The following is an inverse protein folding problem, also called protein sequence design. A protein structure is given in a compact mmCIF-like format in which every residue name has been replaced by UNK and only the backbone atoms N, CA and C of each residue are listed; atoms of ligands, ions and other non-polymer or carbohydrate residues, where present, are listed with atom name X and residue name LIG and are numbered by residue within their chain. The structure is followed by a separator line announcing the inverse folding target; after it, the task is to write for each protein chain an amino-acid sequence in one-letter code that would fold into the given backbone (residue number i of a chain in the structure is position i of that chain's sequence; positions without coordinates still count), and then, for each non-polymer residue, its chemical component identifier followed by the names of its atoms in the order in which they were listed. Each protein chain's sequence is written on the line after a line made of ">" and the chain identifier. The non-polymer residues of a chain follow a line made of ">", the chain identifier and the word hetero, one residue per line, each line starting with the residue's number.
data_IF_919739755758
#
_entry.id   IF_919739755758
#
_cell.length_a   1.000
_cell.length_b   1.000
_cell.length_c   1.000
_cell.angle_alpha   90.00
_cell.angle_beta   90.00
_cell.angle_gamma   90.00
#
_symmetry.space_group_name_H-M   'P 1'
#
loop_
_entity.id
_entity.type
_entity.pdbx_description
1 polymer ?
#
# COMPACT_ATOMS: atom_id res chain seq x y z
N UNK A 1 -19.94 14.19 59.95
CA UNK A 1 -18.49 13.69 59.87
C UNK A 1 -18.18 13.05 59.91
N UNK A 2 -19.14 12.33 61.28
CA UNK A 2 -19.11 11.21 62.45
C UNK A 2 -19.85 9.78 62.01
N UNK A 3 -20.87 9.97 60.71
CA UNK A 3 -21.79 8.62 60.16
C UNK A 3 -20.48 7.84 59.11
N UNK A 4 -20.12 8.57 58.81
CA UNK A 4 -19.73 8.08 57.03
C UNK A 4 -17.99 7.21 57.72
N UNK A 5 -17.42 7.09 58.62
CA UNK A 5 -16.24 6.69 59.51
C UNK A 5 -16.66 5.16 59.80
N UNK A 6 -18.01 5.09 60.03
CA UNK A 6 -18.68 3.71 60.94
C UNK A 6 -18.70 2.28 59.97
N UNK A 7 -18.51 3.18 58.15
CA UNK A 7 -19.17 2.09 57.51
C UNK A 7 -18.46 1.63 56.85
N UNK A 8 -17.39 2.38 56.73
CA UNK A 8 -16.20 1.68 56.32
C UNK A 8 -15.20 0.67 56.86
N UNK A 9 -15.10 0.39 58.44
CA UNK A 9 -14.84 -0.46 59.25
C UNK A 9 -15.52 -1.51 59.34
N UNK A 10 -16.94 -1.54 59.08
CA UNK A 10 -17.38 -2.81 59.06
C UNK A 10 -17.16 -3.45 58.19
N UNK A 11 -16.95 -2.85 56.46
CA UNK A 11 -16.61 -3.54 55.42
C UNK A 11 -15.65 -4.28 55.62
N UNK A 12 -14.43 -3.63 55.91
CA UNK A 12 -13.66 -3.87 55.81
C UNK A 12 -13.20 -5.68 56.93
N UNK A 13 -13.70 -5.55 58.05
CA UNK A 13 -13.87 -7.06 58.69
C UNK A 13 -14.47 -7.85 57.96
N UNK A 14 -15.15 -7.34 57.39
CA UNK A 14 -15.76 -8.96 56.38
C UNK A 14 -15.29 -9.30 55.53
N UNK A 15 -14.30 -8.71 54.94
CA UNK A 15 -13.37 -9.26 53.42
C UNK A 15 -12.05 -9.95 54.46
N UNK A 16 -11.85 -9.66 55.76
CA UNK A 16 -10.67 -10.58 56.23
C UNK A 16 -11.25 -11.63 56.80
N UNK A 17 -12.53 -11.96 56.43
CA UNK A 17 -12.90 -13.51 57.29
C UNK A 17 -13.67 -14.31 56.12
N UNK A 18 -13.24 -14.28 55.14
CA UNK A 18 -13.54 -15.11 53.95
C UNK A 18 -11.96 -15.47 52.84
N UNK A 19 -11.14 -16.21 53.38
CA UNK A 19 -10.36 -16.88 52.55
C UNK A 19 -9.29 -18.10 53.34
N UNK A 20 -9.45 -18.38 54.98
CA UNK A 20 -8.44 -19.81 55.07
C UNK A 20 -9.40 -20.78 55.32
N UNK A 21 -9.53 -21.69 54.41
CA UNK A 21 -9.79 -23.08 54.82
C UNK A 21 -9.75 -23.90 53.74
N UNK A 22 -8.23 -24.43 53.48
CA UNK A 22 -8.13 -25.83 53.22
C UNK A 22 -7.04 -26.55 53.44
N UNK A 23 -7.59 -27.64 53.78
CA UNK A 23 -6.45 -28.51 55.06
C UNK A 23 -6.32 -29.72 54.47
N UNK A 24 -4.68 -29.73 54.50
CA UNK A 24 -4.62 -31.11 54.50
C UNK A 24 -4.09 -32.66 53.49
N UNK A 25 -2.86 -32.49 52.45
CA UNK A 25 -2.83 -34.18 52.03
C UNK A 25 -1.11 -34.19 52.58
N UNK A 26 -0.81 -35.42 53.53
CA UNK A 26 0.17 -35.57 53.61
C UNK A 26 1.00 -36.72 52.85
N UNK A 27 2.17 -35.97 52.18
CA UNK A 27 2.76 -36.92 51.37
C UNK A 27 4.05 -37.09 52.02
N UNK A 28 4.99 -37.75 52.50
CA UNK A 28 6.09 -37.76 53.08
C UNK A 28 7.00 -38.26 52.61
N UNK A 29 8.47 -37.37 52.27
CA UNK A 29 9.39 -37.89 51.72
C UNK A 29 9.76 -38.87 50.65
N UNK A 30 10.75 -38.06 49.71
CA UNK A 30 12.09 -38.29 49.35
C UNK A 30 12.64 -36.93 48.32
N UNK A 31 13.94 -36.56 48.64
CA UNK A 31 15.15 -36.01 48.27
C UNK A 31 14.70 -34.91 47.19
N UNK A 32 15.20 -33.70 47.50
CA UNK A 32 16.73 -32.89 47.40
C UNK A 32 16.71 -32.72 45.95
N UNK A 33 16.69 -31.22 45.79
CA UNK A 33 16.70 -30.72 44.59
C UNK A 33 16.27 -29.34 44.38
N UNK A 34 16.54 -28.32 45.69
CA UNK A 34 16.39 -27.40 45.30
C UNK A 34 17.40 -26.15 44.58
N UNK A 35 17.59 -26.11 43.53
CA UNK A 35 18.13 -24.57 42.88
C UNK A 35 17.11 -24.01 42.07
N UNK A 36 16.24 -23.04 43.19
CA UNK A 36 15.73 -21.82 43.15
C UNK A 36 17.04 -21.12 42.76
N UNK A 37 17.64 -21.12 41.87
CA UNK A 37 18.38 -19.95 41.40
C UNK A 37 17.94 -18.66 41.54
N UNK A 38 18.80 -18.22 42.70
CA UNK A 38 17.84 -16.64 42.45
C UNK A 38 18.62 -15.75 41.67
N UNK A 39 17.98 -15.34 40.62
CA UNK A 39 18.41 -14.22 40.14
C UNK A 39 18.41 -13.10 40.81
N UNK A 40 19.45 -13.02 41.37
CA UNK A 40 19.75 -11.46 41.55
C UNK A 40 19.80 -10.97 40.56
N UNK A 41 19.26 -9.83 40.22
CA UNK A 41 19.42 -8.83 39.57
C UNK A 41 20.52 -7.97 40.25
N UNK A 42 21.75 -8.19 40.16
CA UNK A 42 22.84 -7.26 39.87
C UNK A 42 22.60 -6.69 38.67
N UNK A 43 22.16 -5.64 38.88
CA UNK A 43 21.97 -4.12 38.42
C UNK A 43 23.43 -3.69 38.31
N UNK A 44 24.36 -4.23 38.11
CA UNK A 44 26.13 -4.00 38.15
C UNK A 44 25.80 -3.18 36.63
N UNK A 45 26.88 -2.64 36.70
CA UNK A 45 27.07 -1.66 35.00
C UNK A 45 27.95 -2.76 34.44
N UNK A 46 26.85 -3.08 33.83
CA UNK A 46 27.48 -4.23 32.51
C UNK A 46 27.48 -3.29 31.33
N UNK A 47 28.48 -2.84 30.69
CA UNK A 47 28.64 -2.40 29.15
C UNK A 47 27.52 -2.94 28.24
N UNK A 48 26.97 -4.23 28.58
CA UNK A 48 26.07 -4.75 27.79
C UNK A 48 25.24 -5.72 28.16
N UNK A 49 24.07 -4.91 28.43
CA UNK A 49 22.72 -5.71 29.02
C UNK A 49 22.33 -6.75 28.54
N UNK A 50 21.65 -8.28 29.31
CA UNK A 50 21.21 -8.87 28.79
C UNK A 50 19.95 -8.65 28.42
N UNK A 51 19.70 -9.25 27.61
CA UNK A 51 17.73 -9.04 26.51
C UNK A 51 16.78 -10.22 27.14
N UNK A 52 17.58 -11.43 26.68
CA UNK A 52 16.94 -12.77 27.05
C UNK A 52 17.34 -13.84 28.03
N UNK A 53 16.71 -14.53 28.89
CA UNK A 53 17.67 -15.74 29.54
C UNK A 53 16.92 -16.96 29.09
N UNK A 54 17.56 -18.27 28.83
CA UNK A 54 16.85 -19.55 29.02
C UNK A 54 17.79 -20.75 29.65
N UNK A 55 17.26 -22.23 30.02
CA UNK A 55 18.03 -22.73 30.58
C UNK A 55 19.39 -22.98 29.38
N UNK A 56 19.61 -22.91 28.74
CA UNK A 56 20.53 -23.14 27.24
C UNK A 56 21.32 -21.51 27.55
N UNK A 57 21.48 -20.85 27.51
CA UNK A 57 22.19 -19.42 27.07
C UNK A 57 21.07 -17.84 27.37
N UNK A 58 22.13 -16.92 27.24
CA UNK A 58 21.63 -15.71 27.83
C UNK A 58 22.21 -15.30 26.40
N UNK A 59 21.15 -14.35 25.96
CA UNK A 59 21.26 -13.44 25.06
C UNK A 59 21.61 -12.05 25.10
N UNK A 60 22.71 -11.24 24.62
CA UNK A 60 23.25 -10.19 25.46
C UNK A 60 22.45 -9.16 24.09
N UNK A 61 22.66 -7.95 24.26
CA UNK A 61 22.40 -6.75 23.48
C UNK A 61 23.28 -6.30 22.56
N UNK A 62 24.29 -6.64 22.39
CA UNK A 62 25.47 -6.42 21.40
C UNK A 62 25.37 -7.56 20.31
N UNK A 63 24.85 -8.79 20.98
CA UNK A 63 24.88 -10.01 20.01
C UNK A 63 23.19 -10.12 19.29
N UNK A 64 22.25 -9.07 19.80
CA UNK A 64 21.10 -8.97 19.40
C UNK A 64 20.72 -7.85 18.50
N UNK A 65 21.87 -6.37 18.44
CA UNK A 65 22.20 -5.78 18.44
C UNK A 65 22.60 -5.70 16.44
N UNK A 66 24.15 -6.52 16.78
CA UNK A 66 24.91 -6.85 15.74
C UNK A 66 23.96 -7.89 14.76
N UNK A 67 23.14 -8.72 15.23
CA UNK A 67 21.83 -9.90 14.70
C UNK A 67 20.91 -8.96 13.59
N UNK A 68 20.38 -7.62 14.54
CA UNK A 68 19.03 -7.00 13.27
C UNK A 68 20.18 -6.05 12.42
N UNK A 69 21.32 -5.67 13.02
CA UNK A 69 22.33 -4.53 12.22
C UNK A 69 22.56 -5.61 10.40
N UNK A 70 22.90 -6.69 10.59
CA UNK A 70 23.22 -7.47 9.53
C UNK A 70 22.15 -8.59 8.99
N UNK A 71 20.75 -8.58 9.42
CA UNK A 71 20.04 -9.27 9.02
C UNK A 71 19.55 -8.92 7.45
N UNK A 72 20.23 -9.92 6.72
CA UNK A 72 19.39 -9.73 5.39
C UNK A 72 18.01 -10.02 5.08
N UNK A 73 17.35 -8.79 4.45
CA UNK A 73 15.75 -8.96 4.04
C UNK A 73 15.54 -9.09 2.83
N UNK A 74 14.53 -9.28 2.05
CA UNK A 74 14.37 -9.03 0.70
C UNK A 74 14.32 -7.64 -0.02
N UNK A 75 14.44 -6.49 1.08
CA UNK A 75 14.45 -4.90 0.85
C UNK A 75 15.52 -4.72 1.19
N UNK A 76 16.66 -5.32 1.55
CA UNK A 76 18.55 -5.01 1.81
C UNK A 76 18.72 -5.56 3.34
N UNK A 77 19.46 -4.98 3.48
CA UNK A 77 19.95 -5.00 5.55
C UNK A 77 19.29 -4.41 6.23
N UNK A 78 18.44 -5.04 7.21
CA UNK A 78 17.94 -4.40 8.17
C UNK A 78 18.19 -3.28 9.22
N UNK A 79 19.80 -3.14 9.61
CA UNK A 79 20.04 -2.01 10.12
C UNK A 79 20.45 -0.56 9.16
N UNK A 80 20.79 -1.04 7.80
CA UNK A 80 20.96 0.10 6.88
C UNK A 80 19.03 0.69 6.33
N UNK A 81 18.33 0.32 6.37
CA UNK A 81 17.10 0.11 6.08
C UNK A 81 16.40 1.26 7.69
N UNK A 82 16.76 0.21 9.01
CA UNK A 82 16.66 1.13 9.89
C UNK A 82 17.45 2.49 10.09
N UNK A 83 18.24 2.46 9.97
CA UNK A 83 19.62 3.60 10.31
C UNK A 83 18.96 4.65 9.13
N UNK A 84 18.27 4.33 7.83
CA UNK A 84 18.31 5.24 6.96
C UNK A 84 16.82 6.02 7.31
N UNK A 85 15.91 4.94 7.50
CA UNK A 85 14.63 6.01 8.80
C UNK A 85 15.02 7.04 9.71
N UNK A 86 15.67 6.19 10.38
CA UNK A 86 15.91 7.33 11.40
C UNK A 86 16.81 8.62 11.15
N UNK A 87 17.60 8.68 10.01
CA UNK A 87 18.38 9.61 9.76
C UNK A 87 17.50 10.77 8.90
N UNK A 88 16.11 9.98 8.14
CA UNK A 88 15.18 11.17 7.78
C UNK A 88 14.62 11.89 8.64
N UNK A 89 14.31 11.00 9.66
CA UNK A 89 13.65 11.68 11.12
C UNK A 89 14.23 12.33 11.45
N UNK A 90 15.00 12.41 11.52
CA UNK A 90 16.75 13.32 12.39
C UNK A 90 16.69 14.69 11.64
N UNK A 91 16.55 14.41 10.37
CA UNK A 91 16.89 15.30 9.67
C UNK A 91 15.78 16.44 9.16
N UNK A 92 14.74 15.36 9.58
CA UNK A 92 13.32 16.67 9.11
C UNK A 92 12.76 17.21 10.04
N UNK A 93 13.10 16.48 11.55
CA UNK A 93 13.03 16.93 12.70
C UNK A 93 13.51 18.52 13.40
N UNK A 94 15.07 18.17 13.10
CA UNK A 94 16.45 19.22 13.15
C UNK A 94 15.83 20.66 11.73
N UNK A 95 15.03 20.35 10.70
CA UNK A 95 15.49 21.45 9.49
C UNK A 95 13.71 21.63 9.71
N UNK A 96 12.46 21.07 10.01
CA UNK A 96 11.13 21.65 10.03
C UNK A 96 10.77 21.79 11.38
N UNK A 97 11.19 20.84 12.60
CA UNK A 97 10.25 20.57 13.51
C UNK A 97 9.68 22.01 14.39
N UNK A 98 10.01 22.65 14.09
CA UNK A 98 9.09 24.08 14.56
C UNK A 98 8.04 24.38 13.78
N UNK A 99 7.87 23.78 12.58
CA UNK A 99 6.85 23.76 11.81
C UNK A 99 5.57 23.01 12.10
N UNK A 100 6.02 21.65 12.82
CA UNK A 100 4.68 20.84 13.39
C UNK A 100 4.10 21.02 14.52
N UNK A 101 3.14 20.91 14.75
CA UNK A 101 2.59 21.06 16.08
C UNK A 101 2.36 20.45 16.59
N UNK A 102 1.98 19.56 17.99
CA UNK A 102 1.10 18.76 18.59
C UNK A 102 -0.03 18.60 18.13
N UNK A 103 -1.01 19.74 18.10
CA UNK A 103 -2.17 20.07 17.65
C UNK A 103 -2.14 19.79 16.07
N UNK A 104 -1.78 19.91 15.40
CA UNK A 104 -1.50 19.39 14.10
C UNK A 104 -1.45 17.80 13.89
N UNK A 105 -0.63 16.86 14.64
CA UNK A 105 0.00 15.88 14.96
C UNK A 105 -2.27 15.19 15.49
N UNK A 106 -2.28 15.31 16.68
CA UNK A 106 -3.76 15.19 17.18
C UNK A 106 -4.91 15.38 16.10
N UNK A 107 -5.27 16.65 14.88
CA UNK A 107 -5.72 16.53 14.13
C UNK A 107 -5.69 15.51 12.97
N UNK A 108 -4.69 14.58 12.55
CA UNK A 108 -4.33 13.88 11.74
C UNK A 108 -5.22 12.47 12.38
N UNK A 109 -4.81 12.37 13.46
CA UNK A 109 -5.07 11.08 14.53
C UNK A 109 -6.42 11.05 14.90
N UNK A 110 -7.21 12.14 14.80
CA UNK A 110 -8.90 12.40 14.74
C UNK A 110 -9.40 12.04 13.88
N UNK A 111 -9.13 12.48 12.64
CA UNK A 111 -9.53 12.26 11.12
C UNK A 111 -9.21 10.95 11.09
N UNK A 112 -8.27 10.14 11.36
CA UNK A 112 -7.80 8.34 11.22
C UNK A 112 -8.88 8.07 12.09
N UNK A 113 -8.90 8.72 13.37
CA UNK A 113 -10.03 8.29 13.75
C UNK A 113 -11.75 7.59 13.35
N UNK A 114 -11.55 9.11 13.24
CA UNK A 114 -13.40 8.82 12.34
C UNK A 114 -13.25 8.45 11.37
N UNK A 115 -12.89 8.25 9.89
CA UNK A 115 -12.99 7.39 9.44
C UNK A 115 -12.82 5.88 9.98
N UNK A 116 -12.00 5.51 11.07
CA UNK A 116 -12.13 4.23 11.41
C UNK A 116 -12.97 3.82 12.63
N UNK A 117 -14.36 4.93 12.97
CA UNK A 117 -15.30 4.87 13.55
C UNK A 117 -14.85 5.31 14.66
N UNK A 118 -14.02 5.92 14.90
CA UNK A 118 -13.45 6.79 16.71
C UNK A 118 -12.28 6.31 17.01
N UNK A 119 -11.74 6.58 17.92
CA UNK A 119 -10.59 6.90 18.65
C UNK A 119 -10.40 5.37 19.49
N UNK A 120 -11.17 4.82 20.06
CA UNK A 120 -11.19 3.61 20.48
C UNK A 120 -11.16 2.01 19.94
N UNK A 121 -12.11 2.63 18.10
CA UNK A 121 -11.74 1.59 17.22
C UNK A 121 -10.52 1.73 16.50
N UNK A 122 -9.68 2.61 16.18
CA UNK A 122 -8.35 2.72 15.67
C UNK A 122 -7.60 1.88 16.41
N UNK A 123 -7.33 2.58 18.37
CA UNK A 123 -6.56 1.57 18.68
C UNK A 123 -6.92 0.47 18.77
N UNK A 124 -7.75 -0.37 18.64
CA UNK A 124 -8.18 -1.70 18.62
C UNK A 124 -7.42 -1.81 17.55
N UNK A 125 -7.88 -1.70 16.10
CA UNK A 125 -7.32 -1.85 14.68
C UNK A 125 -5.61 -1.80 14.94
N UNK A 126 -5.07 -1.17 15.74
CA UNK A 126 -3.55 -1.04 15.87
C UNK A 126 -2.89 -2.28 16.85
N UNK A 127 -3.85 -2.16 17.63
CA UNK A 127 -3.76 -3.20 18.73
C UNK A 127 -3.57 -5.20 18.19
N UNK A 128 -4.73 -5.18 17.36
CA UNK A 128 -4.17 -5.75 16.51
C UNK A 128 -3.18 -6.75 15.68
N UNK A 129 -2.92 -5.60 14.82
CA UNK A 129 -1.66 -5.44 14.14
C UNK A 129 0.29 -5.11 15.09
N UNK A 130 -0.07 -5.31 16.42
CA UNK A 130 0.98 -5.18 17.20
C UNK A 130 1.50 -3.96 17.17
N UNK A 131 0.78 -2.84 16.63
CA UNK A 131 1.00 -1.38 16.74
C UNK A 131 0.42 -0.21 17.76
N UNK A 132 1.36 0.64 18.09
CA UNK A 132 0.61 1.56 19.10
C UNK A 132 0.26 2.65 18.75
N UNK A 133 -1.01 3.33 19.40
CA UNK A 133 -0.78 5.27 18.48
C UNK A 133 0.22 5.75 18.50
N UNK A 134 1.31 6.17 19.64
CA UNK A 134 2.87 6.35 19.25
C UNK A 134 3.30 6.21 17.84
N UNK A 135 3.40 4.87 17.84
CA UNK A 135 3.70 4.25 16.23
C UNK A 135 3.24 4.99 15.40
N UNK A 136 2.36 5.42 15.21
CA UNK A 136 0.97 6.01 14.29
C UNK A 136 1.34 7.26 14.32
N UNK A 137 1.28 8.50 15.76
CA UNK A 137 1.69 9.79 15.92
C UNK A 137 3.19 9.93 15.41
N UNK A 138 4.07 8.92 15.79
CA UNK A 138 5.56 9.32 15.05
C UNK A 138 5.68 9.52 13.63
N UNK A 139 4.69 8.64 12.87
CA UNK A 139 4.63 8.39 11.72
C UNK A 139 3.67 9.48 11.16
N UNK A 140 2.73 10.04 11.40
CA UNK A 140 2.02 11.09 11.15
C UNK A 140 2.81 12.25 11.16
N UNK A 141 3.88 12.53 12.18
CA UNK A 141 4.39 13.98 12.50
C UNK A 141 5.66 13.98 11.40
N UNK A 142 6.13 12.49 11.26
CA UNK A 142 7.11 12.34 10.47
C UNK A 142 6.69 12.71 8.28
N UNK A 143 5.82 12.44 8.28
CA UNK A 143 4.71 12.72 7.21
C UNK A 143 4.65 14.15 7.16
N UNK A 144 4.15 14.75 8.15
CA UNK A 144 3.74 16.40 8.38
C UNK A 144 5.01 16.99 7.83
N UNK A 145 6.14 16.29 8.72
CA UNK A 145 7.17 16.97 8.60
C UNK A 145 8.05 17.29 7.20
N UNK A 146 7.95 15.94 6.57
CA UNK A 146 8.00 15.66 4.69
C UNK A 146 7.00 16.46 3.85
N UNK A 147 5.93 16.84 4.38
CA UNK A 147 4.89 17.90 3.78
C UNK A 147 5.84 19.05 3.92
N UNK A 148 6.26 19.45 5.11
CA UNK A 148 6.37 21.06 4.92
C UNK A 148 8.01 21.32 4.39
N UNK A 149 8.96 19.72 4.33
CA UNK A 149 10.23 19.84 3.51
C UNK A 149 9.95 20.16 1.72
N UNK A 150 8.96 19.25 1.37
CA UNK A 150 8.30 18.97 -0.48
C UNK A 150 7.71 20.43 -0.56
N UNK A 151 6.97 21.15 0.27
CA UNK A 151 6.12 22.82 0.26
C UNK A 151 7.39 23.63 0.18
N UNK A 152 8.66 23.33 1.04
CA UNK A 152 9.79 24.24 1.15
C UNK A 152 11.03 24.21 -0.17
N UNK A 153 11.30 23.01 -0.61
CA UNK A 153 12.06 22.50 -1.59
C UNK A 153 11.32 22.56 -2.78
N UNK A 154 10.43 22.50 -2.85
CA UNK A 154 9.37 22.38 -4.40
C UNK A 154 9.06 23.48 -4.91
N UNK A 155 9.12 23.66 -6.34
CA UNK A 155 8.78 24.98 -6.83
C UNK A 155 7.03 24.13 -7.42
N UNK A 156 6.14 24.76 -6.55
CA UNK A 156 4.77 23.91 -7.08
C UNK A 156 4.45 25.55 -8.13
N UNK A 157 3.68 25.37 -9.50
CA UNK A 157 3.48 26.48 -9.71
C UNK A 157 1.83 26.96 -9.46
N UNK A 158 1.55 28.23 -9.71
CA UNK A 158 0.33 28.60 -8.92
C UNK A 158 -0.71 27.68 -9.84
N UNK A 159 -0.51 27.90 -11.09
CA UNK A 159 -1.10 27.41 -12.05
C UNK A 159 -1.74 25.58 -11.80
N UNK A 160 -0.47 24.59 -11.49
CA UNK A 160 -0.68 23.72 -10.91
C UNK A 160 -1.34 22.95 -9.84
N UNK A 161 -1.14 23.87 -8.99
CA UNK A 161 -1.79 23.53 -7.88
C UNK A 161 -3.53 24.20 -8.06
N UNK A 162 -3.81 25.37 -8.68
CA UNK A 162 -5.00 25.65 -9.35
C UNK A 162 -6.01 24.70 -9.97
N UNK A 163 -5.22 24.19 -10.66
CA UNK A 163 -5.76 23.09 -11.83
C UNK A 163 -5.79 21.60 -10.92
N UNK A 164 -5.44 21.50 -10.14
CA UNK A 164 -4.78 20.64 -9.13
C UNK A 164 -6.42 20.68 -8.18
N UNK A 165 -6.91 21.75 -7.58
CA UNK A 165 -7.61 22.27 -6.85
C UNK A 165 -8.80 21.94 -8.01
N UNK A 166 -9.56 22.55 -8.65
CA UNK A 166 -10.48 23.05 -9.73
C UNK A 166 -10.94 21.42 -10.40
N UNK A 167 -9.74 20.39 -10.28
CA UNK A 167 -9.74 19.01 -10.76
C UNK A 167 -10.75 17.80 -9.92
N UNK A 168 -10.54 18.79 -8.36
CA UNK A 168 -11.75 17.87 -7.35
C UNK A 168 -12.95 17.66 -7.42
N UNK A 169 -13.26 16.52 -6.76
CA UNK A 169 -14.79 16.60 -6.62
C UNK A 169 -14.94 17.18 -5.56
N UNK A 170 -16.19 18.57 -6.08
CA UNK A 170 -16.44 19.39 -4.64
C UNK A 170 -17.27 18.47 -3.90
N UNK A 171 -17.30 18.75 -2.75
CA UNK A 171 -17.59 18.21 -1.31
C UNK A 171 -19.00 18.23 -1.56
N UNK A 172 -20.23 16.94 -1.09
CA UNK A 172 -21.29 17.23 -1.59
C UNK A 172 -21.91 17.10 -2.84
N UNK A 173 -21.22 17.14 -3.76
CA UNK A 173 -21.51 16.84 -5.15
C UNK A 173 -22.17 15.06 -5.34
N UNK A 174 -23.45 15.56 -5.99
CA UNK A 174 -24.34 13.83 -6.32
C UNK A 174 -24.29 13.64 -7.68
N UNK A 175 -24.32 12.09 -8.24
CA UNK A 175 -24.72 11.91 -9.42
C UNK A 175 -25.82 10.44 -9.31
N UNK A 176 -26.31 10.38 -10.42
CA UNK A 176 -27.20 9.40 -10.67
C UNK A 176 -26.02 8.55 -11.70
N UNK A 177 -26.39 7.44 -12.06
CA UNK A 177 -25.82 6.46 -13.67
C UNK A 177 -26.67 5.43 -13.37
N UNK A 178 -26.97 5.32 -14.73
CA UNK A 178 -27.28 4.18 -15.48
C UNK A 178 -26.10 3.29 -16.51
N UNK A 179 -25.81 1.95 -15.69
CA UNK A 179 -24.68 1.00 -16.63
C UNK A 179 -25.27 0.07 -17.31
N UNK A 180 -24.80 -0.13 -18.54
CA UNK A 180 -24.80 -1.07 -19.14
C UNK A 180 -23.77 -1.61 -20.40
N UNK A 181 -24.09 -2.95 -20.78
CA UNK A 181 -23.25 -3.63 -21.36
C UNK A 181 -22.99 -2.95 -22.75
N UNK A 182 -23.68 -2.79 -23.64
CA UNK A 182 -23.77 -2.27 -24.68
C UNK A 182 -23.57 -0.96 -25.45
N UNK A 183 -23.07 -0.26 -25.94
CA UNK A 183 -22.94 1.17 -26.43
C UNK A 183 -24.66 1.46 -27.06
N UNK A 184 -25.45 0.29 -27.96
CA UNK A 184 -26.21 0.96 -28.56
C UNK A 184 -27.45 1.26 -27.14
N UNK A 185 -27.61 -0.22 -26.18
CA UNK A 185 -28.83 0.30 -25.18
C UNK A 185 -28.01 1.70 -24.61
N UNK A 186 -27.20 1.66 -23.75
CA UNK A 186 -26.69 3.22 -23.72
C UNK A 186 -27.58 4.44 -24.87
N UNK A 187 -27.50 4.68 -25.55
CA UNK A 187 -27.66 5.61 -26.92
C UNK A 187 -29.34 5.41 -26.72
N UNK A 188 -29.95 4.22 -26.84
CA UNK A 188 -31.79 4.29 -26.56
C UNK A 188 -32.24 4.55 -25.42
N UNK A 189 -31.28 4.67 -24.24
CA UNK A 189 -31.88 5.15 -22.75
C UNK A 189 -31.64 6.44 -22.83
N UNK A 190 -30.56 7.04 -23.59
CA UNK A 190 -29.99 8.83 -23.57
C UNK A 190 -31.40 9.36 -24.43
N UNK A 191 -31.76 8.57 -25.69
CA UNK A 191 -32.85 8.97 -26.31
C UNK A 191 -34.22 9.00 -25.43
N UNK A 192 -34.67 7.89 -24.78
CA UNK A 192 -36.34 7.91 -24.04
C UNK A 192 -36.46 8.70 -22.97
N UNK A 193 -34.62 9.64 -22.44
CA UNK A 193 -34.40 10.63 -21.13
C UNK A 193 -34.59 11.66 -21.82
N UNK A 194 -34.01 11.68 -22.93
CA UNK A 194 -34.37 13.13 -23.67
C UNK A 194 -36.17 12.94 -23.78
N UNK A 195 -37.01 12.25 -24.33
CA UNK A 195 -38.25 12.46 -24.79
C UNK A 195 -38.69 13.20 -23.35
N UNK A 196 -38.35 12.69 -22.29
CA UNK A 196 -38.62 12.81 -20.93
C UNK A 196 -39.06 11.69 -19.88
N UNK A 197 -38.29 10.27 -20.37
CA UNK A 197 -38.52 9.51 -19.15
C UNK A 197 -37.75 9.74 -17.77
N UNK A 198 -37.86 9.08 -16.61
CA UNK A 198 -37.48 9.21 -15.26
C UNK A 198 -36.48 8.09 -15.58
N UNK A 199 -35.49 9.32 -15.20
CA UNK A 199 -34.02 8.88 -15.06
C UNK A 199 -33.59 7.18 -13.79
N UNK A 200 -34.31 7.83 -13.02
CA UNK A 200 -34.26 6.60 -11.70
C UNK A 200 -35.12 5.49 -11.69
N UNK A 201 -36.31 5.55 -12.63
CA UNK A 201 -36.94 4.34 -13.44
C UNK A 201 -36.24 3.67 -14.18
N UNK A 202 -35.79 4.19 -15.06
CA UNK A 202 -34.62 3.60 -15.72
C UNK A 202 -33.36 3.46 -15.43
N UNK A 203 -32.58 3.63 -14.58
CA UNK A 203 -31.49 3.09 -13.79
C UNK A 203 -32.11 1.76 -13.18
N UNK A 204 -33.36 1.70 -12.74
CA UNK A 204 -33.82 0.29 -11.93
C UNK A 204 -33.89 -0.82 -12.75
N UNK A 205 -34.75 -0.60 -13.97
CA UNK A 205 -34.88 -1.43 -14.87
C UNK A 205 -33.95 -2.01 -15.59
N UNK A 206 -32.96 -1.07 -16.36
CA UNK A 206 -31.52 -1.28 -17.31
C UNK A 206 -30.12 -0.92 -16.40
N UNK A 207 -30.00 -0.11 -15.51
CA UNK A 207 -28.64 -0.82 -14.92
C UNK A 207 -28.01 -1.62 -14.04
N UNK A 208 -27.07 -1.96 -14.63
CA UNK A 208 -26.14 -3.29 -14.29
C UNK A 208 -25.08 -3.38 -12.67
N UNK A 209 -25.54 -2.00 -12.36
CA UNK A 209 -24.59 -1.45 -11.03
C UNK A 209 -25.80 -2.01 -10.23
N UNK A 210 -25.33 -2.84 -9.36
CA UNK A 210 -26.40 -3.35 -7.96
C UNK A 210 -26.45 -2.65 -7.06
N UNK A 211 -25.15 -1.97 -6.79
CA UNK A 211 -25.00 -0.80 -5.74
C UNK A 211 -25.86 0.44 -5.83
N UNK A 212 -26.53 0.59 -7.31
CA UNK A 212 -27.16 2.06 -6.87
C UNK A 212 -28.20 1.80 -7.66
N UNK A 213 -28.62 0.90 -8.74
CA UNK A 213 -30.02 0.68 -9.33
C UNK A 213 -31.32 0.85 -8.60
N UNK A 214 -31.10 0.11 -7.35
CA UNK A 214 -32.57 0.14 -6.44
C UNK A 214 -32.77 1.77 -6.01
N UNK A 215 -31.61 2.03 -6.25
CA UNK A 215 -31.55 3.21 -5.69
C UNK A 215 -31.21 4.72 -6.55
N UNK A 216 -32.00 4.69 -7.64
CA UNK A 216 -32.26 5.34 -8.83
C UNK A 216 -31.17 5.63 -9.81
N UNK A 217 -30.09 4.91 -9.00
CA UNK A 217 -28.47 5.08 -9.72
C UNK A 217 -27.86 5.85 -8.78
N UNK A 218 -28.16 6.83 -7.75
CA UNK A 218 -27.34 7.96 -6.88
C UNK A 218 -26.26 6.90 -6.45
N UNK A 219 -25.34 8.26 -6.09
CA UNK A 219 -24.55 8.11 -5.62
C UNK A 219 -23.77 9.61 -5.22
N UNK A 220 -23.26 9.69 -3.72
CA UNK A 220 -22.40 10.89 -3.72
C UNK A 220 -21.44 10.86 -3.97
N UNK A 221 -20.36 11.66 -4.99
CA UNK A 221 -18.87 11.58 -5.76
C UNK A 221 -18.08 11.99 -4.76
N UNK A 222 -16.69 10.99 -4.17
CA UNK A 222 -15.57 11.75 -3.87
C UNK A 222 -14.86 11.11 -4.93
N UNK A 223 -13.10 12.34 -5.01
CA UNK A 223 -12.08 12.24 -5.74
C UNK A 223 -11.80 11.25 -5.72
N UNK A 224 -11.38 10.15 -6.65
CA UNK A 224 -10.78 9.20 -6.79
C UNK A 224 -11.55 7.74 -6.23
N UNK A 225 -12.79 7.72 -6.20
CA UNK A 225 -13.62 7.10 -6.01
C UNK A 225 -14.30 5.71 -6.96
N UNK A 226 -14.21 6.83 -8.00
CA UNK A 226 -14.84 6.44 -9.45
C UNK A 226 -13.63 5.77 -10.18
N UNK A 227 -13.79 5.46 -11.21
CA UNK A 227 -12.76 5.74 -12.45
C UNK A 227 -13.06 6.64 -13.07
N UNK A 228 -11.37 7.28 -13.63
CA UNK A 228 -10.84 8.17 -14.36
C UNK A 228 -12.05 9.22 -15.26
N UNK A 229 -12.80 8.17 -16.29
CA UNK A 229 -13.63 8.18 -17.37
C UNK A 229 -15.09 8.82 -17.08
N UNK A 230 -15.25 7.86 -15.88
CA UNK A 230 -16.62 8.60 -14.96
C UNK A 230 -16.37 9.89 -14.56
N UNK A 231 -15.55 10.12 -13.48
CA UNK A 231 -15.06 11.35 -12.82
C UNK A 231 -15.08 12.80 -13.63
N UNK A 232 -14.15 12.33 -14.80
CA UNK A 232 -13.63 13.22 -15.97
C UNK A 232 -15.48 14.00 -16.68
N UNK A 233 -16.44 12.80 -17.11
CA UNK A 233 -17.49 13.19 -17.12
C UNK A 233 -18.61 13.69 -16.63
N UNK A 234 -18.21 13.05 -15.36
CA UNK A 234 -19.62 13.49 -14.04
C UNK A 234 -18.99 15.33 -14.39
N UNK A 235 -17.74 15.55 -13.94
CA UNK A 235 -17.64 16.98 -13.63
C UNK A 235 -17.76 17.94 -14.50
N UNK A 236 -18.18 17.57 -15.72
CA UNK A 236 -18.23 18.51 -16.98
C UNK A 236 -19.48 18.73 -16.87
N UNK A 237 -20.40 18.31 -16.47
CA UNK A 237 -22.26 18.59 -16.20
C UNK A 237 -22.40 19.67 -14.71
N UNK A 238 -23.18 20.10 -15.53
CA UNK A 238 -24.20 20.94 -14.74
C UNK A 238 -25.26 20.17 -13.78
N UNK A 239 -25.74 21.24 -12.47
CA UNK A 239 -26.88 20.65 -11.96
C UNK A 239 -27.67 20.10 -12.82
N UNK A 240 -28.36 18.90 -12.36
CA UNK A 240 -29.31 18.32 -13.61
C UNK A 240 -29.31 18.61 -14.79
N UNK A 241 -27.93 18.15 -15.40
CA UNK A 241 -27.68 17.75 -16.82
C UNK A 241 -27.69 16.37 -17.11
N UNK A 242 -27.25 15.88 -17.99
CA UNK A 242 -26.45 14.39 -17.94
C UNK A 242 -26.25 14.38 -19.24
N UNK A 243 -25.04 13.09 -19.04
CA UNK A 243 -23.99 12.96 -20.66
C UNK A 243 -25.24 12.93 -21.53
N UNK A 244 -24.65 13.68 -22.87
CA UNK A 244 -25.44 13.53 -23.99
C UNK A 244 -25.11 12.30 -24.42
N UNK A 245 -24.02 11.62 -24.90
CA UNK A 245 -23.34 10.51 -25.50
C UNK A 245 -22.89 9.71 -23.65
N UNK A 246 -23.02 8.10 -24.71
CA UNK A 246 -22.30 7.01 -23.45
C UNK A 246 -21.07 6.72 -23.00
N UNK A 247 -20.54 7.32 -21.76
CA UNK A 247 -19.55 6.90 -21.12
C UNK A 247 -18.78 5.92 -21.32
N UNK A 248 -17.84 5.21 -21.77
CA UNK A 248 -17.34 4.13 -21.75
C UNK A 248 -15.85 4.03 -20.69
N UNK A 249 -16.30 2.98 -20.00
CA UNK A 249 -15.37 2.44 -18.85
C UNK A 249 -14.98 0.68 -18.98
N UNK A 250 -14.41 0.19 -18.44
CA UNK A 250 -14.28 -1.02 -17.76
C UNK A 250 -15.61 -1.76 -17.63
N UNK A 251 -16.19 -1.09 -17.08
CA UNK A 251 -17.28 -1.91 -16.44
C UNK A 251 -18.89 -2.27 -18.06
N UNK A 252 -18.33 -1.03 -18.80
CA UNK A 252 -19.79 -0.98 -19.86
C UNK A 252 -19.96 0.38 -20.12
N UNK A 253 -20.80 0.97 -20.52
CA UNK A 253 -21.15 2.04 -20.86
C UNK A 253 -22.19 2.84 -19.38
N UNK A 254 -21.80 4.18 -19.47
CA UNK A 254 -22.47 4.62 -18.28
C UNK A 254 -23.22 6.00 -19.23
N UNK A 255 -24.80 6.35 -18.59
CA UNK A 255 -25.20 7.80 -18.70
C UNK A 255 -25.20 8.13 -17.23
N UNK A 256 -24.36 9.10 -17.28
CA UNK A 256 -24.35 9.89 -15.80
C UNK A 256 -25.11 11.20 -16.10
N UNK A 257 -26.08 11.41 -14.79
CA UNK A 257 -26.40 12.72 -14.55
C UNK A 257 -26.65 13.35 -13.58
N UNK A 258 -25.77 14.94 -13.43
CA UNK A 258 -25.76 15.47 -12.17
C UNK A 258 -27.00 15.77 -11.62
N UNK A 259 -27.00 15.61 -9.90
CA UNK A 259 -27.86 15.64 -9.06
C UNK A 259 -27.69 16.98 -8.38
N UNK A 260 -26.54 16.92 -8.04
CA UNK A 260 -26.15 18.53 -6.98
C UNK A 260 -24.77 18.80 -7.55
N UNK A 261 -24.55 19.53 -7.99
CA UNK A 261 -22.78 19.60 -8.03
C UNK A 261 -22.28 20.74 -6.51
N UNK A 262 -21.76 20.27 -6.25
CA UNK A 262 -20.98 21.09 -5.08
C UNK A 262 -20.22 22.14 -5.09
N UNK A 263 -20.01 23.19 -4.52
CA UNK A 263 -19.56 24.48 -4.36
C UNK A 263 -17.50 24.07 -4.47
N UNK A 264 -17.24 24.24 -5.80
CA UNK A 264 -15.51 24.68 -5.67
C UNK A 264 -15.50 25.96 -5.19
N UNK A 265 -14.95 25.85 -3.80
CA UNK A 265 -14.48 27.41 -3.37
C UNK A 265 -13.77 27.92 -3.99
N UNK A 266 -13.28 29.14 -4.23
CA UNK A 266 -12.31 30.18 -4.88
C UNK A 266 -11.25 29.84 -4.71
N UNK A 267 -9.89 29.62 -5.83
CA UNK A 267 -9.09 29.26 -5.12
C UNK A 267 -8.23 30.23 -4.22
N UNK A 268 -8.82 31.71 -4.62
CA UNK A 268 -7.89 33.12 -3.86
C UNK A 268 -8.67 32.36 -2.16
N UNK A 269 -9.68 32.05 -1.87
CA UNK A 269 -9.91 31.87 -0.64
C UNK A 269 -9.40 30.59 -0.33
N UNK A 270 -8.79 29.60 -1.07
CA UNK A 270 -8.50 28.69 -0.33
C UNK A 270 -7.13 27.88 -0.90
N UNK A 271 -5.94 29.08 -1.01
CA UNK A 271 -5.10 28.50 -1.91
C UNK A 271 -4.16 28.04 -1.05
N UNK A 272 -3.96 28.14 0.62
CA UNK A 272 -2.84 27.26 1.07
C UNK A 272 -3.57 26.00 1.78
N UNK A 273 -4.74 25.88 1.30
CA UNK A 273 -5.42 24.00 1.89
C UNK A 273 -5.36 23.76 0.05
N UNK A 274 -5.41 24.52 -0.50
CA UNK A 274 -5.24 23.80 -2.08
C UNK A 274 -3.81 23.33 -2.33
N UNK A 275 -3.08 24.43 -1.65
CA UNK A 275 -1.16 24.08 -1.32
C UNK A 275 -1.12 22.69 -0.60
N UNK A 276 -1.32 22.92 0.23
CA UNK A 276 -1.59 21.09 1.40
C UNK A 276 -1.96 20.20 0.45
N UNK A 277 -3.25 20.44 0.29
CA UNK A 277 -3.99 19.11 -0.48
C UNK A 277 -2.76 18.42 -1.64
N UNK A 278 -2.38 19.37 -2.46
CA UNK A 278 -1.63 19.26 -3.88
C UNK A 278 -0.42 18.80 -3.20
N UNK A 279 0.39 19.32 -1.92
CA UNK A 279 1.70 18.36 -1.71
C UNK A 279 1.62 16.93 -1.45
N UNK A 280 0.07 16.74 -0.63
CA UNK A 280 0.19 15.72 -0.06
C UNK A 280 -0.31 14.77 -1.16
N UNK A 281 -0.87 15.11 -1.87
CA UNK A 281 -1.07 14.47 -3.81
C UNK A 281 0.37 14.01 -4.15
N UNK A 282 1.38 14.99 -4.31
CA UNK A 282 2.70 14.83 -4.30
C UNK A 282 3.21 13.33 -3.40
N UNK A 283 3.21 13.72 -2.29
CA UNK A 283 3.81 12.68 -1.72
C UNK A 283 3.08 11.12 -1.19
N UNK A 284 1.93 11.12 -2.34
CA UNK A 284 1.44 9.73 -1.88
C UNK A 284 1.63 9.53 -3.86
N UNK A 285 1.75 10.28 -4.57
CA UNK A 285 1.95 9.62 -6.02
C UNK A 285 3.03 10.31 -7.29
N UNK A 286 3.52 10.96 -6.55
CA UNK A 286 5.19 11.37 -6.73
C UNK A 286 6.61 11.36 -6.22
N UNK A 287 6.97 9.81 -6.34
CA UNK A 287 8.25 9.67 -5.31
C UNK A 287 9.26 10.31 -5.98
N UNK A 288 9.41 10.50 -6.85
CA UNK A 288 10.52 11.34 -7.69
C UNK A 288 11.20 12.60 -6.79
N UNK A 289 9.70 13.47 -6.75
CA UNK A 289 10.02 14.71 -5.69
C UNK A 289 10.47 14.10 -4.52
N UNK A 290 9.67 13.40 -3.78
CA UNK A 290 10.08 12.80 -2.45
C UNK A 290 11.65 12.60 -2.37
N UNK A 291 11.97 12.00 -3.92
CA UNK A 291 13.83 10.93 -3.61
C UNK A 291 14.15 12.72 -3.82
N UNK A 292 14.26 13.66 -4.64
CA UNK A 292 15.05 14.60 -5.09
C UNK A 292 14.63 15.44 -3.64
N UNK A 293 14.33 15.62 -2.88
CA UNK A 293 13.94 16.63 -1.54
C UNK A 293 14.88 15.88 -0.43
N UNK A 294 14.66 14.62 -0.80
CA UNK A 294 15.10 13.89 0.27
C UNK A 294 16.61 13.89 0.03
N UNK A 295 16.84 13.60 -1.00
CA UNK A 295 18.24 13.60 -1.06
C UNK A 295 19.39 15.37 -1.10
N UNK A 296 18.60 16.25 -1.43
CA UNK A 296 18.67 17.89 -1.12
C UNK A 296 19.35 17.35 0.29
N UNK A 297 18.27 17.36 1.48
CA UNK A 297 18.30 17.42 2.27
C UNK A 297 19.67 16.27 3.32
N UNK A 298 19.49 15.14 2.76
CA UNK A 298 20.74 14.42 3.34
C UNK A 298 22.20 14.98 3.10
N UNK A 299 22.09 15.32 1.40
CA UNK A 299 23.33 15.96 1.21
C UNK A 299 23.72 17.35 2.03
N UNK A 300 22.89 18.54 2.46
CA UNK A 300 22.97 19.39 3.26
C UNK A 300 23.57 18.96 4.44
N UNK A 301 22.57 17.56 4.98
CA UNK A 301 23.15 17.45 6.39
C UNK A 301 24.26 16.92 6.51
N UNK A 302 25.14 16.83 5.20
CA UNK A 302 26.55 15.62 5.68
C UNK A 302 26.58 15.13 6.65
N UNK A 303 26.00 14.21 6.18
CA UNK A 303 25.84 12.94 7.17
C UNK A 303 27.28 12.21 7.10
N UNK A 304 27.82 11.50 8.21
CA UNK A 304 28.49 10.75 8.19
C UNK A 304 28.48 9.76 8.94
N UNK A 305 28.22 8.10 8.30
CA UNK A 305 28.43 6.99 9.03
C UNK A 305 29.57 6.46 9.67
N UNK A 306 29.42 6.00 11.08
CA UNK A 306 30.65 5.93 11.57
C UNK A 306 30.96 4.59 11.44
N UNK A 307 29.61 3.54 11.44
CA UNK A 307 29.65 2.16 11.25
C UNK A 307 29.83 1.64 9.76
N UNK A 308 30.91 0.49 9.43
CA UNK A 308 31.84 0.24 8.07
C UNK A 308 30.43 -0.80 7.49
N UNK A 309 29.57 -1.25 8.47
CA UNK A 309 28.61 -2.26 7.80
C UNK A 309 27.43 -1.35 7.51
N UNK A 310 27.36 -0.36 7.49
CA UNK A 310 25.95 0.75 7.20
C UNK A 310 26.41 1.20 6.50
N UNK A 311 27.71 1.47 5.85
CA UNK A 311 27.64 3.03 4.60
C UNK A 311 27.14 3.33 3.69
N UNK A 312 25.97 2.50 3.38
CA UNK A 312 25.52 2.12 2.06
C UNK A 312 23.66 2.71 2.57
N UNK A 313 23.61 2.91 3.76
CA UNK A 313 22.31 3.63 4.61
C UNK A 313 21.51 4.88 3.43
N UNK A 314 21.96 5.93 3.08
CA UNK A 314 21.94 6.57 2.15
C UNK A 314 22.77 6.77 1.04
N UNK A 315 23.02 6.21 0.52
CA UNK A 315 23.76 5.55 -0.73
C UNK A 315 22.52 6.13 -2.05
N UNK A 316 21.48 5.78 -2.26
CA UNK A 316 20.57 6.37 -2.76
C UNK A 316 20.15 7.61 -2.99
N UNK A 317 20.57 8.47 -2.10
CA UNK A 317 20.18 9.96 -2.13
C UNK A 317 21.54 10.98 -1.93
N UNK A 318 22.39 10.07 -1.98
CA UNK A 318 24.31 10.82 -2.35
C UNK A 318 24.62 10.35 -3.63
N UNK A 319 24.33 9.26 -4.39
CA UNK A 319 24.23 9.16 -5.90
C UNK A 319 23.66 10.17 -6.69
N UNK A 320 24.63 10.91 -7.57
CA UNK A 320 24.00 12.28 -8.40
C UNK A 320 23.35 11.22 -9.09
N UNK A 321 22.31 12.33 -9.39
CA UNK A 321 21.36 12.07 -10.95
C UNK A 321 22.35 12.35 -12.19
N UNK A 322 23.23 11.23 -12.25
CA UNK A 322 24.14 11.41 -13.44
C UNK A 322 25.15 10.69 -13.66
N UNK A 323 25.32 9.19 -12.88
CA UNK A 323 26.25 8.35 -12.81
C UNK A 323 25.44 7.15 -12.74
N UNK A 324 24.94 6.57 -14.18
CA UNK A 324 24.61 5.56 -14.46
C UNK A 324 25.49 4.50 -14.33
N UNK A 325 25.62 3.93 -13.06
CA UNK A 325 25.81 2.80 -12.93
C UNK A 325 25.32 1.40 -13.82
N UNK A 326 25.83 0.95 -14.73
CA UNK A 326 25.35 0.00 -15.56
C UNK A 326 25.45 -0.85 -14.93
N UNK A 327 23.87 -1.62 -13.97
CA UNK A 327 23.17 -2.53 -13.73
C UNK A 327 23.57 -3.21 -14.86
N UNK A 328 25.00 -4.41 -15.00
CA UNK A 328 24.92 -5.54 -16.27
C UNK A 328 23.53 -6.27 -15.60
N UNK A 329 22.80 -6.52 -16.28
CA UNK A 329 21.44 -7.32 -16.53
C UNK A 329 22.76 -8.87 -16.34
N UNK A 330 22.02 -9.33 -15.39
CA UNK A 330 22.58 -11.01 -14.89
C UNK A 330 21.49 -11.34 -16.40
N UNK A 331 20.88 -11.11 -17.06
CA UNK A 331 20.10 -11.78 -18.22
C UNK A 331 20.39 -11.41 -19.33
N UNK A 332 21.38 -10.78 -20.08
CA UNK A 332 21.58 -10.47 -21.19
C UNK A 332 23.11 -11.33 -21.62
N UNK A 333 23.20 -12.71 -20.41
CA UNK A 333 24.27 -13.65 -21.01
C UNK A 333 23.49 -14.70 -20.93
N UNK A 334 22.14 -14.90 -21.55
CA UNK A 334 21.61 -15.97 -22.17
C UNK A 334 21.20 -15.84 -23.80
N UNK A 335 22.23 -15.90 -24.97
CA UNK A 335 21.56 -16.10 -26.12
C UNK A 335 20.78 -17.37 -26.17
N UNK A 336 19.69 -16.97 -27.00
CA UNK A 336 18.85 -18.21 -27.32
C UNK A 336 19.57 -19.10 -27.85
N UNK A 337 19.84 -20.26 -27.68
CA UNK A 337 20.38 -20.99 -28.84
C UNK A 337 19.23 -21.54 -29.96
N UNK A 338 19.65 -20.38 -31.19
CA UNK A 338 18.94 -20.75 -32.43
C UNK A 338 18.70 -22.77 -32.54
N UNK A 339 17.56 -22.87 -32.92
CA UNK A 339 17.10 -24.20 -32.89
C UNK A 339 17.30 -23.95 -34.86
N UNK A 340 18.53 -24.50 -35.52
CA UNK A 340 18.94 -24.86 -36.51
C UNK A 340 18.55 -25.96 -36.70
N UNK A 341 17.53 -26.18 -37.81
CA UNK A 341 16.41 -27.41 -37.91
C UNK A 341 15.65 -26.50 -39.34
N UNK A 342 15.95 -25.82 -40.39
CA UNK A 342 15.00 -25.44 -41.44
C UNK A 342 16.12 -24.91 -42.69
N UNK A 343 17.20 -25.88 -43.28
CA UNK A 343 17.81 -26.00 -44.55
C UNK A 343 18.42 -27.17 -44.84
N UNK A 344 17.81 -28.09 -45.06
CA UNK A 344 18.01 -29.46 -45.80
C UNK A 344 16.99 -29.90 -46.82
N UNK A 345 17.05 -28.98 -47.67
CA UNK A 345 16.25 -29.39 -49.31
C UNK A 345 16.70 -28.48 -50.23
N UNK A 346 18.14 -28.91 -50.94
CA UNK A 346 18.14 -28.97 -52.26
C UNK A 346 19.39 -29.11 -52.99
N UNK A 347 19.55 -29.78 -53.75
CA UNK A 347 20.84 -29.88 -54.44
C UNK A 347 22.15 -30.50 -53.95
N UNK A 348 21.80 -32.41 -53.63
CA UNK A 348 22.98 -33.04 -54.49
C UNK A 348 22.15 -34.20 -55.29
N UNK A 349 21.83 -33.73 -56.47
CA UNK A 349 22.13 -34.68 -57.55
C UNK A 349 22.69 -34.39 -58.63
N UNK A 350 23.28 -34.97 -59.60
CA UNK A 350 24.69 -35.01 -60.23
C UNK A 350 25.94 -34.82 -59.83
N UNK A 351 26.96 -35.80 -59.56
CA UNK A 351 27.71 -36.78 -60.39
C UNK A 351 28.44 -37.71 -60.20
N UNK A 352 28.56 -38.14 -61.08
CA UNK A 352 29.31 -39.68 -61.35
C UNK A 352 29.04 -40.53 -60.65
N UNK A 353 28.22 -42.15 -60.93
CA UNK A 353 28.60 -42.81 -62.11
C UNK A 353 30.29 -43.90 -61.61
N UNK A 354 29.90 -44.63 -60.99
CA UNK A 354 30.50 -46.19 -61.66
C UNK A 354 29.86 -47.12 -61.02
N UNK A 355 29.98 -48.79 -61.31
CA UNK A 355 30.10 -49.94 -61.15
C UNK A 355 28.97 -50.79 -60.23
N UNK A 356 28.87 -51.96 -59.86
CA UNK A 356 28.55 -52.42 -61.28
C UNK A 356 28.06 -54.21 -60.41
N UNK A 357 27.32 -54.93 -61.16
CA UNK A 357 26.80 -56.02 -61.09
C UNK A 357 26.23 -56.20 -59.41
N UNK A 358 25.31 -57.04 -59.29
CA UNK A 358 25.04 -58.74 -59.82
C UNK A 358 23.35 -58.66 -59.56
N UNK A 359 22.77 -59.87 -60.68
CA UNK A 359 22.00 -60.95 -60.52
C UNK A 359 20.71 -60.66 -59.19
N UNK A 360 20.23 -61.16 -59.08
CA UNK A 360 19.10 -61.95 -60.27
C UNK A 360 17.64 -62.24 -59.38
N UNK A 361 16.47 -62.62 -60.54
CA UNK A 361 15.54 -63.62 -59.97
C UNK A 361 14.46 -63.30 -58.73
N UNK A 362 13.25 -63.31 -59.11
CA UNK A 362 12.28 -64.27 -59.95
C UNK A 362 10.87 -63.80 -59.35
N UNK A 363 10.29 -63.82 -60.42
CA UNK A 363 8.66 -64.05 -59.97
C UNK A 363 7.84 -62.92 -59.65
N UNK A 364 6.54 -62.69 -60.45
CA UNK A 364 5.43 -63.21 -60.67
C UNK A 364 4.81 -63.41 -59.30
N UNK A 365 3.47 -63.30 -58.93
CA UNK A 365 2.28 -63.36 -59.84
C UNK A 365 1.08 -62.79 -58.96
N UNK A 366 0.33 -61.80 -59.48
CA UNK A 366 -1.15 -61.55 -59.85
C UNK A 366 -2.33 -61.85 -59.16
N UNK A 367 -3.62 -60.88 -59.71
CA UNK A 367 -4.57 -60.91 -59.19
C UNK A 367 -5.34 -60.35 -57.82
N UNK A 368 -6.06 -59.23 -58.75
CA UNK A 368 -7.55 -59.43 -58.65
C UNK A 368 -8.61 -59.37 -57.36
N UNK A 369 -9.25 -58.36 -57.21
CA UNK A 369 -10.79 -58.46 -56.69
C UNK A 369 -11.04 -58.43 -55.27
N UNK A 370 -11.91 -57.83 -55.19
CA UNK A 370 -13.24 -57.77 -55.19
C UNK A 370 -13.99 -56.88 -54.05
N UNK A 371 -15.07 -55.87 -54.97
CA UNK A 371 -16.48 -55.29 -53.93
C UNK A 371 -16.88 -55.05 -52.70
N UNK A 372 -16.90 -53.44 -52.30
CA UNK A 372 -17.95 -52.81 -52.18
C UNK A 372 -18.66 -53.71 -50.98
N UNK A 373 -19.17 -53.34 -49.90
CA UNK A 373 -20.78 -53.35 -49.26
C UNK A 373 -20.54 -52.58 -47.90
N UNK A 374 -21.77 -52.01 -48.39
CA UNK A 374 -22.97 -50.98 -47.45
C UNK A 374 -22.35 -50.03 -45.97
#
# INVERSE_FOLDING_TARGET
>A
MVYLVLDIKKMLDKILKLGSVYKIMKMKKLLLGTAIGSALLIAGCADNPEVASTTAGRIRQDEFYERLKTHQSEQGKFGEIVLQQMLIETILEESYGDQVSDEEIEAEIDKLAEQSGGREKLEELLQQRGQTLQVVKDSVKTNLLLAEAVKDKSEFSEEDVKAYHESQVPEGTKVAHILVKEEDQAKELIKELNDGADFAELAKEHSTDPGSAENGGEYELQSGQMVPEFEQAALQLEEGEMTEEPVKTQFGYHIIKMITKGEVKPFEEVKDEATSDYVQEKLMRDGATINKVLSELIQEANVQIADEDLQNAVAQFIAQPGEEEQVEDPAASQKPAEDQSEEEQSQQDDNKESQDADTKDENKEDKDAEENKE
#
